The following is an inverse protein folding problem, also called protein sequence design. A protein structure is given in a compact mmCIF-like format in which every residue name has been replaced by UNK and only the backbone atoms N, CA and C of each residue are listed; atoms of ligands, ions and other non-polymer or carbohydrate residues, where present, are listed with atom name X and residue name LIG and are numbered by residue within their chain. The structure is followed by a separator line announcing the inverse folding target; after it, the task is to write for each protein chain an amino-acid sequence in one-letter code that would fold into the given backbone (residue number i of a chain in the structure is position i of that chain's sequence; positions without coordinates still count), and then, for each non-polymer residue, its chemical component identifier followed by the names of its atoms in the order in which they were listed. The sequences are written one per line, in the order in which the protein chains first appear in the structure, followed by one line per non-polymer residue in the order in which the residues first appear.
data_IF_665989728158
#
_entry.id   IF_665989728158
#
_cell.length_a   1.000
_cell.length_b   1.000
_cell.length_c   1.000
_cell.angle_alpha   90.00
_cell.angle_beta   90.00
_cell.angle_gamma   90.00
#
_symmetry.space_group_name_H-M   'P 1'
#
loop_
_entity.id
_entity.type
_entity.pdbx_description
1 polymer ?
#
# COMPACT_ATOMS: atom_id res chain seq x y z
N UNK A 1 -23.04 -40.85 6.23
CA UNK A 1 -22.53 -39.75 6.11
C UNK A 1 -22.57 -38.99 6.75
N UNK A 2 -21.95 -37.38 7.07
CA UNK A 2 -23.22 -36.82 7.79
C UNK A 2 -23.14 -35.98 7.02
N UNK A 3 -25.20 -35.19 7.09
CA UNK A 3 -25.65 -34.38 6.43
C UNK A 3 -25.09 -32.91 6.38
N UNK A 4 -24.81 -32.29 5.14
CA UNK A 4 -24.43 -30.98 4.73
C UNK A 4 -25.00 -30.21 5.97
N UNK A 5 -24.71 -28.90 6.37
CA UNK A 5 -24.95 -28.10 6.92
C UNK A 5 -25.84 -26.69 6.51
N UNK A 6 -26.18 -26.99 5.19
CA UNK A 6 -26.67 -26.24 4.21
C UNK A 6 -28.37 -26.20 4.75
N UNK A 7 -28.77 -27.25 5.54
CA UNK A 7 -30.44 -27.20 5.57
C UNK A 7 -30.20 -26.66 7.08
N UNK A 8 -29.43 -26.29 7.96
CA UNK A 8 -29.70 -25.62 9.01
C UNK A 8 -29.99 -23.69 8.71
N UNK A 9 -29.25 -23.29 8.04
CA UNK A 9 -29.64 -22.10 8.03
C UNK A 9 -30.50 -20.99 6.90
N UNK A 10 -31.66 -22.03 6.47
CA UNK A 10 -32.34 -22.18 5.60
C UNK A 10 -33.71 -21.23 6.79
N UNK A 11 -34.01 -20.29 6.24
CA UNK A 11 -35.33 -19.57 7.23
C UNK A 11 -36.45 -20.29 6.88
N UNK A 12 -36.75 -20.64 7.93
CA UNK A 12 -38.55 -21.45 7.59
C UNK A 12 -39.42 -20.67 6.83
N UNK A 13 -39.04 -19.02 6.84
CA UNK A 13 -40.48 -18.52 5.94
C UNK A 13 -39.81 -17.32 4.74
N UNK A 14 -40.01 -17.02 3.85
CA UNK A 14 -39.23 -16.02 2.99
C UNK A 14 -40.00 -14.88 2.66
N UNK A 15 -40.13 -13.75 3.57
CA UNK A 15 -40.74 -12.39 3.57
C UNK A 15 -40.48 -12.13 2.43
N UNK A 16 -41.10 -11.85 1.21
CA UNK A 16 -40.92 -11.15 -0.35
C UNK A 16 -41.39 -9.61 0.37
N UNK A 17 -40.39 -8.81 0.76
CA UNK A 17 -40.55 -7.34 0.48
C UNK A 17 -40.75 -6.92 -0.95
N UNK A 18 -41.83 -6.23 -1.06
CA UNK A 18 -41.63 -5.59 -2.88
C UNK A 18 -41.25 -4.19 -2.74
N UNK A 19 -40.69 -3.66 -1.88
CA UNK A 19 -40.00 -2.35 -1.67
C UNK A 19 -38.76 -2.52 -2.06
N UNK A 20 -38.05 -3.47 -0.49
CA UNK A 20 -36.64 -3.81 -0.67
C UNK A 20 -36.79 -4.37 -2.22
N UNK A 21 -37.64 -5.25 -2.94
CA UNK A 21 -37.04 -5.92 -4.55
C UNK A 21 -37.20 -4.58 -5.25
N UNK A 22 -37.80 -3.27 -5.50
CA UNK A 22 -38.02 -2.40 -6.15
C UNK A 22 -36.29 -1.76 -5.96
N UNK A 23 -36.11 -1.56 -4.71
CA UNK A 23 -34.73 -1.31 -4.55
C UNK A 23 -33.59 -1.85 -5.10
N UNK A 24 -33.88 -3.07 -5.02
CA UNK A 24 -32.90 -3.89 -5.17
C UNK A 24 -32.77 -3.60 -6.51
N UNK A 25 -34.10 -4.09 -7.54
CA UNK A 25 -33.77 -3.51 -8.94
C UNK A 25 -33.39 -2.54 -9.65
N UNK A 26 -33.56 -1.29 -9.03
CA UNK A 26 -33.16 0.57 -9.37
C UNK A 26 -32.26 0.48 -9.02
N UNK A 27 -31.77 0.70 -7.83
CA UNK A 27 -30.52 0.68 -6.83
C UNK A 27 -28.99 0.36 -7.14
N UNK A 28 -29.19 -0.39 -8.54
CA UNK A 28 -28.20 -0.16 -8.98
C UNK A 28 -27.30 0.37 -9.22
N UNK A 29 -27.19 1.13 -9.60
CA UNK A 29 -26.24 2.55 -9.47
C UNK A 29 -26.03 3.38 -8.54
N UNK A 30 -26.88 3.04 -7.22
CA UNK A 30 -26.61 3.66 -6.04
C UNK A 30 -25.51 2.51 -5.26
N UNK A 31 -25.69 1.03 -5.46
CA UNK A 31 -24.72 -0.32 -4.72
C UNK A 31 -23.62 0.00 -5.43
N UNK A 32 -23.38 0.94 -6.87
CA UNK A 32 -21.98 0.91 -7.68
C UNK A 32 -21.30 1.84 -6.95
N UNK A 33 -22.03 3.27 -6.47
CA UNK A 33 -21.35 4.16 -5.93
C UNK A 33 -21.18 3.97 -4.55
N UNK A 34 -22.01 3.35 -3.74
CA UNK A 34 -21.09 2.52 -2.53
C UNK A 34 -20.45 1.89 -2.62
N UNK A 35 -19.63 0.60 -3.48
CA UNK A 35 -18.88 0.35 -3.60
C UNK A 35 -17.65 1.23 -4.07
N UNK A 36 -18.03 1.87 -4.88
CA UNK A 36 -16.84 3.02 -4.86
C UNK A 36 -16.42 3.76 -3.96
N UNK A 37 -17.38 4.15 -2.98
CA UNK A 37 -17.33 4.86 -2.03
C UNK A 37 -16.36 3.71 -1.10
N UNK A 38 -17.28 3.03 -0.66
CA UNK A 38 -16.05 2.46 0.34
C UNK A 38 -14.96 1.34 -0.32
N UNK A 39 -14.72 1.18 -1.62
CA UNK A 39 -13.53 1.04 -1.94
C UNK A 39 -12.29 2.46 -1.43
N UNK A 40 -12.64 3.35 -1.87
CA UNK A 40 -11.99 4.90 -1.87
C UNK A 40 -12.12 5.21 -0.26
N UNK A 41 -12.40 4.65 0.66
CA UNK A 41 -12.94 5.18 2.11
C UNK A 41 -11.75 4.16 2.74
N UNK A 42 -11.55 2.51 2.54
CA UNK A 42 -10.65 1.72 2.87
C UNK A 42 -9.18 2.08 2.44
N UNK A 43 -9.05 2.56 1.17
CA UNK A 43 -7.89 3.27 0.63
C UNK A 43 -7.28 4.05 1.48
N UNK A 44 -8.75 5.12 1.82
CA UNK A 44 -7.79 6.50 2.74
C UNK A 44 -8.08 5.97 4.17
N UNK A 45 -8.12 4.66 4.83
CA UNK A 45 -7.89 4.45 6.13
C UNK A 45 -6.52 3.45 5.77
N UNK A 46 -5.84 2.74 5.05
CA UNK A 46 -4.77 2.14 4.53
C UNK A 46 -3.64 3.05 4.19
N UNK A 47 -4.20 4.60 3.66
CA UNK A 47 -3.20 5.64 3.84
C UNK A 47 -2.80 6.42 4.84
N UNK A 48 -3.41 6.23 5.81
CA UNK A 48 -3.75 7.04 7.07
C UNK A 48 -3.01 5.76 7.88
N UNK A 49 -2.89 4.59 8.02
CA UNK A 49 -2.04 3.79 8.51
C UNK A 49 -0.83 3.61 8.26
N UNK A 50 -0.60 3.84 7.04
CA UNK A 50 0.60 3.61 6.50
C UNK A 50 1.21 5.64 7.25
N UNK A 51 0.80 6.36 6.77
CA UNK A 51 1.24 7.35 7.70
C UNK A 51 1.39 7.51 8.88
N UNK A 52 0.30 6.61 9.61
CA UNK A 52 1.02 6.93 10.91
C UNK A 52 2.19 5.43 11.13
N UNK A 53 2.27 4.84 10.93
CA UNK A 53 3.01 3.88 11.04
C UNK A 53 4.84 4.75 10.22
N UNK A 54 4.89 5.05 9.10
CA UNK A 54 5.95 5.71 8.36
C UNK A 54 6.36 7.00 9.44
N UNK A 55 5.65 7.48 10.31
CA UNK A 55 5.36 8.85 11.14
C UNK A 55 6.22 8.15 12.74
N UNK A 56 5.96 6.91 13.30
CA UNK A 56 6.47 6.31 13.95
C UNK A 56 7.88 5.72 14.48
N UNK A 57 7.98 4.96 12.41
CA UNK A 57 9.67 4.52 12.31
C UNK A 57 10.46 5.59 12.34
N UNK A 58 10.16 6.68 12.07
CA UNK A 58 10.92 8.23 11.64
C UNK A 58 10.96 8.66 13.98
N UNK A 59 10.19 8.36 14.34
CA UNK A 59 10.52 8.54 15.89
C UNK A 59 11.58 7.50 16.20
N UNK A 60 10.68 6.33 15.90
CA UNK A 60 11.36 5.46 16.65
C UNK A 60 13.28 5.25 16.51
N UNK A 61 13.39 5.57 15.21
CA UNK A 61 14.83 5.56 14.82
C UNK A 61 15.18 7.03 15.24
N UNK A 62 14.85 8.19 15.37
CA UNK A 62 15.30 9.79 16.28
C UNK A 62 15.52 8.76 17.55
N UNK A 63 15.12 8.23 17.80
CA UNK A 63 15.25 7.86 19.73
C UNK A 63 16.28 7.15 19.64
N UNK A 64 16.43 6.38 19.03
CA UNK A 64 17.50 4.89 18.45
C UNK A 64 18.92 6.09 18.50
N UNK A 65 19.00 6.46 17.14
CA UNK A 65 20.16 7.76 17.02
C UNK A 65 20.33 8.37 18.43
N UNK A 66 19.65 9.24 19.43
CA UNK A 66 19.74 9.91 20.09
C UNK A 66 19.98 8.97 21.61
N UNK A 67 20.34 7.19 21.96
CA UNK A 67 20.39 6.60 22.22
C UNK A 67 21.67 6.41 22.48
N UNK A 68 21.94 6.28 21.19
CA UNK A 68 23.28 5.95 20.42
C UNK A 68 24.55 6.81 21.10
N UNK A 69 23.80 8.21 20.29
CA UNK A 69 24.96 9.36 20.83
C UNK A 69 25.02 9.70 22.24
N UNK A 70 24.44 9.33 23.26
CA UNK A 70 24.21 9.56 24.64
C UNK A 70 24.85 8.55 25.19
N UNK A 71 24.85 6.93 24.65
CA UNK A 71 25.68 6.32 24.76
C UNK A 71 27.04 6.09 24.37
N UNK A 72 27.24 6.96 23.37
CA UNK A 72 28.56 7.06 22.61
C UNK A 72 29.26 8.53 23.74
N UNK A 73 28.30 9.40 23.53
CA UNK A 73 29.02 10.53 24.79
C UNK A 73 29.31 10.12 25.98
N UNK A 74 28.50 9.54 26.74
CA UNK A 74 28.74 9.11 27.89
C UNK A 74 30.12 7.77 27.76
N UNK A 75 30.80 7.31 26.92
CA UNK A 75 31.64 6.03 26.72
C UNK A 75 32.50 7.18 26.40
N UNK A 76 32.57 8.14 25.43
CA UNK A 76 33.74 9.41 25.52
C UNK A 76 34.62 9.98 26.34
N UNK A 77 33.16 10.23 27.53
CA UNK A 77 33.37 10.87 29.08
C UNK A 77 34.07 10.15 30.06
N UNK A 78 33.32 8.60 30.08
CA UNK A 78 34.28 7.83 30.71
C UNK A 78 35.57 7.85 30.75
N UNK A 79 35.79 7.29 29.40
CA UNK A 79 37.63 7.23 28.14
C UNK A 79 37.82 8.30 28.91
N UNK A 80 37.41 9.58 29.05
CA UNK A 80 38.27 11.22 29.44
C UNK A 80 38.47 11.27 31.00
N UNK A 81 37.60 10.63 31.79
CA UNK A 81 37.79 10.50 33.02
C UNK A 81 38.42 9.53 33.31
N UNK A 82 39.01 8.75 32.96
CA UNK A 82 39.98 7.47 33.17
C UNK A 82 41.24 7.96 32.64
N UNK A 83 41.46 8.30 31.68
CA UNK A 83 42.33 9.38 31.16
C UNK A 83 43.10 10.60 31.85
N UNK A 84 42.42 11.40 32.50
CA UNK A 84 42.37 12.27 33.56
C UNK A 84 43.01 11.61 34.98
N UNK A 85 42.26 10.32 35.31
CA UNK A 85 42.16 9.81 36.48
C UNK A 85 43.59 9.02 36.44
N UNK A 86 44.65 9.34 35.09
CA UNK A 86 45.98 8.09 34.97
C UNK A 86 45.66 6.19 35.18
N UNK A 87 44.64 6.24 35.18
CA UNK A 87 43.82 4.73 34.53
C UNK A 87 44.70 4.05 33.62
N UNK A 88 44.31 3.27 33.27
CA UNK A 88 45.24 2.04 32.25
C UNK A 88 43.62 2.55 31.33
N UNK A 89 43.70 2.15 29.82
CA UNK A 89 42.72 2.10 28.52
C UNK A 89 42.53 0.22 29.04
N UNK A 90 42.52 -0.35 29.54
CA UNK A 90 42.03 -1.80 30.06
C UNK A 90 40.60 -1.94 29.14
N UNK A 91 40.08 -2.87 28.41
CA UNK A 91 38.73 -2.76 27.85
C UNK A 91 38.34 -4.25 28.91
N UNK A 92 38.15 -3.91 30.13
CA UNK A 92 37.29 -4.28 31.64
C UNK A 92 36.00 -3.82 31.40
N UNK A 93 35.42 -3.89 31.09
CA UNK A 93 33.59 -3.75 31.45
C UNK A 93 33.95 -4.35 33.09
N UNK A 94 34.63 -4.13 33.84
CA UNK A 94 34.15 -3.97 35.57
C UNK A 94 33.31 -3.12 35.89
N UNK A 95 32.25 -3.47 36.54
CA UNK A 95 31.15 -3.22 37.54
C UNK A 95 32.04 -2.22 38.44
N UNK A 96 31.64 -1.31 38.39
CA UNK A 96 31.50 0.06 39.44
C UNK A 96 30.44 0.44 39.73
N UNK A 97 29.13 -0.03 40.01
CA UNK A 97 28.01 0.42 40.84
C UNK A 97 28.04 2.14 41.05
N UNK A 98 28.42 3.22 40.76
CA UNK A 98 27.57 4.52 40.53
C UNK A 98 26.50 4.85 39.91
N UNK A 99 25.18 4.22 40.74
CA UNK A 99 24.11 4.59 41.04
C UNK A 99 23.64 5.95 41.20
N UNK A 100 22.96 6.33 40.09
CA UNK A 100 22.77 8.01 40.14
C UNK A 100 22.04 8.12 41.00
N UNK A 101 22.16 8.64 42.19
CA UNK A 101 21.32 9.31 43.56
C UNK A 101 20.26 10.02 43.12
N UNK A 102 18.82 9.56 42.98
CA UNK A 102 18.24 10.71 42.27
C UNK A 102 18.09 11.53 43.48
N UNK A 103 18.00 13.21 42.36
CA UNK A 103 17.82 14.33 43.56
C UNK A 103 16.69 13.86 44.51
N UNK A 104 16.49 13.82 45.46
CA UNK A 104 15.60 13.48 46.82
C UNK A 104 14.82 14.96 46.45
N UNK A 105 13.17 14.88 45.84
CA UNK A 105 12.64 15.59 45.40
C UNK A 105 11.32 15.94 47.19
N UNK A 106 12.61 16.89 47.81
CA UNK A 106 11.88 17.73 49.44
C UNK A 106 11.01 18.34 48.69
N UNK A 107 9.64 17.87 48.95
CA UNK A 107 8.59 18.94 49.09
C UNK A 107 8.67 19.84 49.50
N UNK A 108 8.86 20.82 48.47
CA UNK A 108 8.46 22.43 49.29
C UNK A 108 7.69 23.13 48.13
N UNK A 109 6.73 23.29 48.46
CA UNK A 109 5.82 24.11 47.56
C UNK A 109 6.48 25.47 47.96
N UNK A 110 6.55 25.87 46.21
CA UNK A 110 6.49 27.14 46.00
C UNK A 110 6.12 27.25 44.39
N UNK A 111 4.53 28.02 43.75
CA UNK A 111 4.63 28.51 42.80
C UNK A 111 5.75 29.22 41.86
N UNK A 112 5.77 28.70 40.90
CA UNK A 112 5.60 29.58 39.78
C UNK A 112 5.59 28.85 38.31
N UNK A 113 4.28 28.62 37.63
CA UNK A 113 3.79 27.97 36.22
C UNK A 113 4.91 28.54 35.26
N UNK A 114 6.28 28.18 35.01
CA UNK A 114 6.33 28.98 33.67
C UNK A 114 6.13 29.43 32.64
N UNK A 115 5.73 30.86 32.39
CA UNK A 115 4.99 31.17 31.02
C UNK A 115 4.80 30.41 30.06
N UNK A 116 4.26 29.44 29.72
CA UNK A 116 4.02 29.03 28.39
C UNK A 116 4.35 29.67 27.30
N UNK A 117 5.49 30.27 26.98
CA UNK A 117 5.84 31.14 25.43
C UNK A 117 5.29 29.84 24.14
N UNK A 118 3.75 30.06 24.01
CA UNK A 118 3.51 29.83 22.66
C UNK A 118 4.27 30.72 21.38
N UNK A 119 5.25 30.19 21.21
CA UNK A 119 5.95 31.01 19.87
C UNK A 119 6.08 30.09 18.93
N UNK A 120 4.75 30.37 18.20
CA UNK A 120 4.53 30.07 17.16
C UNK A 120 5.53 31.34 16.05
N UNK A 121 6.59 30.53 15.66
CA UNK A 121 7.66 30.57 15.09
C UNK A 121 7.14 30.02 13.82
N UNK A 122 6.37 30.86 13.17
CA UNK A 122 6.52 30.43 11.49
C UNK A 122 7.24 31.26 10.61
N UNK A 123 8.02 29.84 10.65
CA UNK A 123 9.04 29.83 9.56
C UNK A 123 8.69 30.33 8.03
N UNK A 124 8.43 31.54 7.58
CA UNK A 124 8.25 32.22 6.44
C UNK A 124 9.81 31.53 5.48
N UNK A 125 9.39 30.51 4.74
CA UNK A 125 10.09 29.89 3.85
C UNK A 125 10.65 31.20 2.75
N UNK A 126 11.47 31.76 2.61
CA UNK A 126 11.32 32.92 1.79
C UNK A 126 11.61 32.45 0.32
N UNK A 127 11.75 30.95 0.36
CA UNK A 127 12.59 30.32 -1.11
C UNK A 127 11.56 29.39 -2.43
N UNK A 128 9.97 29.68 -1.81
CA UNK A 128 9.37 29.38 -2.67
C UNK A 128 8.28 30.02 -3.67
N UNK A 129 8.94 30.98 -4.47
CA UNK A 129 8.22 31.26 -5.56
C UNK A 129 7.03 30.58 -6.21
N UNK A 130 6.06 30.43 -6.08
CA UNK A 130 4.98 30.08 -6.96
C UNK A 130 4.69 30.81 -7.58
N UNK A 131 5.24 31.05 -8.90
CA UNK A 131 4.42 32.07 -9.80
C UNK A 131 3.15 31.81 -10.38
N UNK A 132 2.63 32.58 -10.05
CA UNK A 132 0.85 32.78 -10.48
C UNK A 132 0.93 33.34 -11.88
N UNK A 133 0.63 32.67 -12.84
CA UNK A 133 0.26 33.40 -14.54
C UNK A 133 -1.47 33.64 -14.35
N UNK A 134 -1.50 34.41 -14.61
CA UNK A 134 -2.99 35.28 -14.82
C UNK A 134 -2.83 35.53 -16.12
N UNK A 135 -3.61 34.52 -17.01
CA UNK A 135 -4.23 34.66 -18.63
C UNK A 135 -5.33 35.03 -18.61
N UNK A 136 -5.57 36.60 -19.29
CA UNK A 136 -7.10 37.49 -19.95
C UNK A 136 -7.46 35.98 -20.54
N UNK A 137 -8.58 35.49 -19.79
CA UNK A 137 -9.80 35.09 -21.11
C UNK A 137 -10.39 35.97 -20.93
N UNK A 138 -10.51 36.34 -22.57
CA UNK A 138 -11.58 37.26 -23.53
C UNK A 138 -12.77 36.46 -23.02
N UNK A 139 -13.42 37.24 -22.40
CA UNK A 139 -14.95 36.52 -22.02
C UNK A 139 -15.88 36.97 -23.34
N UNK A 140 -15.53 38.08 -24.12
CA UNK A 140 -16.18 38.85 -24.80
C UNK A 140 -16.34 37.63 -26.58
N UNK A 141 -16.50 36.90 -26.47
CA UNK A 141 -16.38 35.97 -28.08
C UNK A 141 -17.71 34.95 -27.11
N UNK A 142 -18.64 35.27 -27.31
CA UNK A 142 -19.97 34.71 -26.91
C UNK A 142 -20.43 33.59 -27.81
N UNK A 143 -21.25 32.38 -27.39
CA UNK A 143 -21.99 31.37 -28.05
C UNK A 143 -22.02 31.80 -29.60
N UNK A 144 -22.96 30.38 -30.53
CA UNK A 144 -22.96 29.44 -31.22
C UNK A 144 -21.83 29.37 -32.88
N UNK A 145 -22.23 28.23 -32.43
CA UNK A 145 -22.38 27.57 -34.44
C UNK A 145 -20.84 27.41 -34.39
N UNK A 146 -20.14 26.28 -35.25
CA UNK A 146 -21.03 25.15 -35.56
C UNK A 146 -20.21 24.02 -36.58
N UNK A 147 -19.47 23.08 -35.89
CA UNK A 147 -20.22 21.96 -37.24
C UNK A 147 -19.82 21.99 -38.18
N UNK A 148 -19.13 21.40 -39.24
CA UNK A 148 -19.41 19.71 -39.33
C UNK A 148 -17.88 18.93 -39.28
N UNK A 149 -17.82 17.65 -39.28
CA UNK A 149 -18.93 16.47 -39.81
C UNK A 149 -17.86 15.70 -39.71
N UNK A 150 -18.23 13.82 -39.62
CA UNK A 150 -19.15 13.23 -39.15
C UNK A 150 -18.71 11.60 -38.49
N UNK A 151 -19.30 11.02 -38.34
CA UNK A 151 -20.01 9.35 -37.95
C UNK A 151 -19.31 8.56 -38.64
N UNK A 152 -19.18 7.04 -37.88
CA UNK A 152 -20.06 6.25 -37.16
C UNK A 152 -19.77 4.87 -36.43
N UNK A 153 -19.90 4.64 -35.39
CA UNK A 153 -21.07 3.57 -34.99
C UNK A 153 -20.81 2.35 -34.81
N UNK A 154 -20.61 1.39 -33.62
CA UNK A 154 -20.53 0.23 -33.28
C UNK A 154 -19.74 -0.36 -32.51
N UNK A 155 -20.88 -0.63 -31.31
CA UNK A 155 -21.13 -1.54 -30.41
C UNK A 155 -19.79 -3.06 -29.88
N UNK A 156 -19.38 -3.22 -29.11
CA UNK A 156 -19.06 -4.94 -29.15
C UNK A 156 -18.46 -4.72 -27.41
N UNK A 157 -18.71 -5.20 -26.62
CA UNK A 157 -18.67 -6.19 -25.53
C UNK A 157 -16.94 -6.42 -24.81
N UNK A 158 -16.91 -7.02 -23.55
CA UNK A 158 -16.49 -7.37 -22.85
C UNK A 158 -14.64 -7.37 -22.15
N UNK A 159 -14.33 -7.08 -21.43
CA UNK A 159 -14.55 -7.45 -20.08
C UNK A 159 -12.58 -8.32 -19.38
N UNK A 160 -12.36 -7.30 -18.55
CA UNK A 160 -11.96 -8.29 -17.02
C UNK A 160 -10.82 -7.40 -16.35
N UNK A 161 -11.38 -6.61 -15.41
CA UNK A 161 -10.45 -6.67 -14.36
C UNK A 161 -10.90 -7.64 -12.84
N UNK A 162 -9.85 -8.59 -12.52
CA UNK A 162 -10.25 -9.53 -11.97
C UNK A 162 -10.00 -8.77 -10.25
N UNK A 163 -11.24 -9.03 -9.56
CA UNK A 163 -11.03 -9.13 -8.01
C UNK A 163 -9.75 -9.74 -7.57
N UNK A 164 -9.26 -9.44 -6.05
CA UNK A 164 -8.41 -9.80 -5.29
C UNK A 164 -9.48 -9.47 -3.78
N UNK A 165 -10.20 -10.88 -3.45
CA UNK A 165 -10.89 -10.75 -2.51
C UNK A 165 -10.69 -11.94 -1.40
N UNK A 166 -9.40 -11.50 -0.49
CA UNK A 166 -9.17 -11.98 0.62
C UNK A 166 -9.43 -11.77 1.89
N UNK A 167 -10.91 -12.22 2.23
CA UNK A 167 -11.38 -12.24 3.61
C UNK A 167 -11.19 -13.65 4.35
N UNK A 168 -10.88 -13.63 5.49
CA UNK A 168 -10.81 -15.00 6.28
C UNK A 168 -11.82 -15.43 6.35
N UNK A 169 -12.15 -16.85 6.36
CA UNK A 169 -13.13 -17.56 7.19
C UNK A 169 -12.88 -18.94 7.24
N UNK A 170 -12.74 -19.46 8.23
CA UNK A 170 -12.31 -21.01 8.67
C UNK A 170 -13.06 -22.19 7.98
N UNK A 171 -11.95 -23.17 7.50
CA UNK A 171 -12.17 -24.93 7.86
C UNK A 171 -12.46 -24.71 6.27
N UNK A 172 -12.20 -24.88 4.92
CA UNK A 172 -12.12 -25.62 3.84
C UNK A 172 -10.91 -25.77 2.80
N UNK A 173 -10.14 -26.76 3.23
CA UNK A 173 -8.86 -27.24 2.24
C UNK A 173 -8.89 -26.09 0.66
N UNK A 174 -8.35 -25.26 0.75
CA UNK A 174 -8.15 -24.27 -0.77
C UNK A 174 -6.76 -25.22 -1.38
N UNK A 175 -7.73 -25.64 -2.52
CA UNK A 175 -6.69 -26.16 -3.74
C UNK A 175 -6.05 -24.94 -4.29
N UNK A 176 -4.73 -25.27 -4.32
CA UNK A 176 -3.56 -23.77 -5.23
C UNK A 176 -4.49 -23.39 -6.38
N UNK A 177 -5.01 -22.53 -6.38
CA UNK A 177 -5.71 -20.99 -7.89
C UNK A 177 -4.45 -21.08 -8.53
N UNK A 178 -4.03 -21.52 -9.48
CA UNK A 178 -3.27 -20.78 -10.11
C UNK A 178 -4.02 -19.61 -10.67
N UNK A 179 -2.89 -18.60 -10.92
CA UNK A 179 -2.94 -17.03 -11.13
C UNK A 179 -3.71 -17.24 -12.90
N UNK A 180 -4.91 -16.56 -12.72
CA UNK A 180 -5.58 -16.44 -14.09
C UNK A 180 -4.56 -15.72 -14.97
N UNK A 181 -3.83 -16.13 -16.07
CA UNK A 181 -2.86 -15.04 -16.59
C UNK A 181 -3.84 -13.71 -17.50
N UNK A 182 -3.49 -12.57 -17.35
CA UNK A 182 -4.58 -12.03 -17.65
C UNK A 182 -4.42 -11.68 -19.58
N UNK A 183 -5.69 -11.86 -20.05
CA UNK A 183 -5.82 -12.11 -21.63
C UNK A 183 -5.02 -10.65 -22.52
N UNK A 184 -3.88 -11.29 -22.71
CA UNK A 184 -3.35 -9.97 -23.56
C UNK A 184 -3.82 -9.24 -24.57
N UNK A 185 -3.48 -7.86 -24.47
CA UNK A 185 -4.36 -7.24 -25.24
C UNK A 185 -3.96 -7.34 -26.62
N UNK A 186 -4.51 -7.19 -27.72
CA UNK A 186 -4.32 -7.72 -28.98
C UNK A 186 -3.60 -6.38 -29.40
N UNK A 187 -2.17 -5.97 -29.60
CA UNK A 187 -1.79 -5.51 -29.85
C UNK A 187 -0.74 -6.11 -30.83
N UNK A 188 -0.39 -5.67 -32.06
CA UNK A 188 0.27 -6.21 -32.84
C UNK A 188 1.99 -6.46 -32.47
N UNK A 189 1.75 -7.58 -32.17
CA UNK A 189 3.60 -7.96 -31.46
C UNK A 189 4.54 -6.93 -31.90
N UNK A 190 5.18 -6.74 -31.10
CA UNK A 190 6.72 -5.67 -31.72
C UNK A 190 7.12 -6.59 -32.74
N UNK A 191 8.11 -6.17 -33.48
CA UNK A 191 8.91 -7.25 -34.68
C UNK A 191 10.13 -8.18 -34.28
N UNK A 192 10.10 -7.41 -32.83
CA UNK A 192 11.53 -8.38 -31.98
C UNK A 192 10.78 -9.66 -31.31
N UNK A 193 9.13 -9.43 -30.92
CA UNK A 193 8.01 -10.49 -30.37
C UNK A 193 7.93 -11.25 -31.18
N UNK A 194 7.65 -10.71 -32.54
CA UNK A 194 7.19 -11.92 -33.57
C UNK A 194 8.87 -12.72 -34.18
N UNK A 195 9.69 -11.74 -33.61
CA UNK A 195 10.94 -12.80 -33.99
C UNK A 195 11.09 -14.30 -33.20
N UNK A 196 11.08 -13.38 -31.69
CA UNK A 196 11.51 -14.39 -30.66
C UNK A 196 9.36 -15.95 -30.75
N UNK A 197 8.42 -15.11 -30.91
CA UNK A 197 7.55 -16.34 -30.81
C UNK A 197 7.82 -17.60 -31.94
N UNK A 198 7.96 -16.74 -33.41
CA UNK A 198 8.53 -18.04 -34.82
C UNK A 198 9.68 -18.07 -34.10
N UNK A 199 10.89 -18.16 -33.70
CA UNK A 199 11.80 -18.92 -33.24
C UNK A 199 11.13 -20.71 -31.91
N UNK A 200 10.52 -19.62 -31.17
CA UNK A 200 9.80 -20.81 -30.12
C UNK A 200 8.77 -21.70 -30.50
N UNK A 201 8.26 -21.01 -31.55
CA UNK A 201 7.30 -22.33 -32.41
C UNK A 201 8.22 -23.56 -33.05
N UNK A 202 9.34 -22.60 -33.98
CA UNK A 202 10.03 -23.68 -34.47
C UNK A 202 10.77 -25.01 -33.41
N UNK A 203 11.15 -24.50 -32.42
CA UNK A 203 11.82 -25.03 -31.80
C UNK A 203 11.03 -26.14 -30.66
N UNK A 204 9.79 -26.00 -30.95
CA UNK A 204 8.72 -26.65 -30.41
C UNK A 204 8.03 -27.97 -31.27
N UNK A 205 8.17 -27.19 -32.63
CA UNK A 205 7.81 -28.29 -33.52
C UNK A 205 9.31 -29.27 -33.94
N UNK A 206 10.16 -29.20 -33.73
CA UNK A 206 11.41 -29.46 -33.91
C UNK A 206 11.45 -30.45 -32.94
N UNK A 207 11.15 -30.31 -31.45
CA UNK A 207 10.91 -31.47 -30.50
C UNK A 207 10.04 -32.60 -29.95
N UNK A 208 8.55 -31.82 -31.19
CA UNK A 208 7.44 -33.10 -31.56
C UNK A 208 8.21 -33.66 -32.92
N UNK A 209 8.11 -32.70 -33.74
CA UNK A 209 9.17 -34.21 -35.01
C UNK A 209 10.49 -35.24 -34.46
N UNK A 210 11.05 -34.82 -33.05
CA UNK A 210 12.25 -35.54 -32.81
C UNK A 210 11.19 -36.64 -31.77
N UNK A 211 10.53 -36.06 -30.97
CA UNK A 211 10.10 -37.19 -30.31
C UNK A 211 9.01 -37.89 -31.17
N UNK A 212 8.15 -37.31 -32.23
CA UNK A 212 7.76 -38.29 -32.94
C UNK A 212 8.08 -39.44 -33.36
N UNK A 213 9.68 -39.10 -33.88
CA UNK A 213 10.52 -39.85 -34.86
C UNK A 213 11.40 -41.12 -33.78
N UNK A 214 11.73 -40.90 -32.59
CA UNK A 214 11.86 -41.81 -31.32
C UNK A 214 11.02 -42.71 -30.90
N UNK A 215 9.32 -42.12 -31.07
CA UNK A 215 8.71 -43.02 -30.92
C UNK A 215 8.08 -43.95 -31.89
N UNK A 216 8.58 -43.57 -33.46
CA UNK A 216 8.27 -44.74 -34.55
C UNK A 216 9.50 -45.35 -34.57
N UNK A 217 10.91 -44.99 -33.74
CA UNK A 217 11.75 -45.95 -34.16
C UNK A 217 11.72 -47.13 -32.61
N UNK A 218 11.11 -46.53 -32.08
CA UNK A 218 10.52 -47.55 -30.44
C UNK A 218 9.40 -48.52 -30.99
N UNK A 219 8.64 -48.31 -32.06
CA UNK A 219 7.61 -49.16 -32.49
C UNK A 219 8.00 -50.03 -33.26
N UNK A 220 9.21 -50.03 -34.12
CA UNK A 220 9.60 -50.82 -35.06
C UNK A 220 11.05 -51.70 -34.21
#
# INVERSE_FOLDING_TARGET
MPKRRADADRPAEIAFDREARKEYLTGFHKRKQQRIAKAKEIAAAIEKEAKKDAKKQIRDKRKEELEELVAAGKAAARKAARLAAGKPLSDSEDDDGDEWGGIEEEEEETAAAPPKVDKEEQYVDEDKFTTVVVEEMDLNADSSAGEEAEEEDGEGEKGKAEENKQEEDKGKKKWPKKPKEKKKKFRYLSKAERKADRFKLKKRKEKERSKFKAEKEKRK
#
